data_IF_673198996329
#
_entry.id   IF_673198996329
#
_cell.length_a   1.000
_cell.length_b   1.000
_cell.length_c   1.000
_cell.angle_alpha   90.00
_cell.angle_beta   90.00
_cell.angle_gamma   90.00
#
_symmetry.space_group_name_H-M   'P 1'
#
loop_
_entity.id
_entity.type
_entity.pdbx_description
1 polymer ?
#
# COMPACT_ATOMS: atom_id res chain seq x y z
N UNK A 1 -25.61 -19.10 -0.03
CA UNK A 1 -25.00 -18.87 1.67
C UNK A 1 -24.15 -20.35 1.32
N UNK A 2 -22.89 -19.99 1.21
CA UNK A 2 -21.74 -20.92 1.42
C UNK A 2 -21.59 -21.95 2.87
N UNK A 3 -21.75 -22.83 3.12
CA UNK A 3 -21.67 -23.48 4.52
C UNK A 3 -20.78 -23.68 5.15
N UNK A 4 -19.75 -22.62 5.25
CA UNK A 4 -17.99 -22.86 5.57
C UNK A 4 -17.70 -21.68 6.01
N UNK A 5 -18.03 -20.57 5.18
CA UNK A 5 -17.41 -18.95 6.04
C UNK A 5 -18.19 -18.54 6.73
N UNK A 6 -17.44 -18.04 7.55
CA UNK A 6 -18.12 -16.84 8.74
C UNK A 6 -18.42 -15.46 8.34
N UNK A 7 -19.73 -15.06 8.45
CA UNK A 7 -20.08 -13.69 7.51
C UNK A 7 -19.21 -12.59 8.65
N UNK A 8 -18.88 -11.56 8.23
CA UNK A 8 -18.81 -10.56 8.96
C UNK A 8 -19.43 -9.73 10.22
N UNK A 9 -21.07 -10.11 9.74
CA UNK A 9 -21.76 -9.42 10.65
C UNK A 9 -21.65 -10.16 12.06
N UNK A 10 -21.19 -11.99 12.28
CA UNK A 10 -20.83 -12.33 13.34
C UNK A 10 -19.88 -12.38 14.39
N UNK A 11 -18.78 -11.93 13.44
CA UNK A 11 -17.52 -11.18 14.11
C UNK A 11 -17.13 -10.38 14.15
N UNK A 12 -18.23 -9.16 13.67
CA UNK A 12 -18.03 -7.62 14.15
C UNK A 12 -18.71 -6.66 14.58
N UNK A 13 -17.98 -7.08 16.36
CA UNK A 13 -18.87 -6.11 17.79
C UNK A 13 -19.03 -5.12 17.24
N UNK A 14 -17.85 -4.10 17.21
CA UNK A 14 -17.83 -2.92 17.15
C UNK A 14 -17.12 -2.28 16.03
N UNK A 15 -17.66 -1.02 15.41
CA UNK A 15 -17.12 -0.33 13.91
C UNK A 15 -17.35 1.21 14.26
N UNK A 16 -16.18 1.26 14.00
CA UNK A 16 -16.26 3.08 13.38
C UNK A 16 -15.30 3.95 12.92
N UNK A 17 -15.72 4.37 12.07
CA UNK A 17 -14.95 5.07 10.99
C UNK A 17 -15.35 6.83 11.26
N UNK A 18 -14.04 7.53 11.73
CA UNK A 18 -14.26 8.78 11.85
C UNK A 18 -15.58 9.46 12.93
N UNK A 19 -15.49 8.57 13.93
CA UNK A 19 -16.21 8.54 14.89
C UNK A 19 -17.64 8.08 14.56
N UNK A 20 -18.35 7.77 13.41
CA UNK A 20 -19.31 7.23 12.93
C UNK A 20 -19.36 5.90 13.17
N UNK A 21 -20.67 5.17 13.28
CA UNK A 21 -20.67 3.92 13.51
C UNK A 21 -20.79 3.62 11.77
N UNK A 22 -19.95 2.44 11.94
CA UNK A 22 -20.03 1.65 10.38
C UNK A 22 -20.97 -0.35 10.52
N UNK A 23 -21.29 -0.59 9.61
CA UNK A 23 -21.41 -1.60 9.76
C UNK A 23 -20.95 -2.90 9.31
N UNK A 24 -21.65 -4.42 8.92
CA UNK A 24 -20.56 -5.11 7.83
C UNK A 24 -21.42 -4.87 6.62
N UNK A 25 -22.30 -4.01 6.65
CA UNK A 25 -22.61 -3.73 5.19
C UNK A 25 -21.79 -2.72 4.10
N UNK A 26 -20.81 -2.31 5.33
CA UNK A 26 -19.67 -1.17 4.52
C UNK A 26 -18.72 -1.67 3.80
N UNK A 27 -18.59 -3.53 4.05
CA UNK A 27 -17.33 -3.94 3.70
C UNK A 27 -17.66 -4.86 2.28
N UNK A 28 -16.73 -4.72 1.65
CA UNK A 28 -17.33 -5.86 0.43
C UNK A 28 -16.03 -7.08 0.78
N UNK A 29 -16.96 -8.45 0.34
CA UNK A 29 -16.25 -9.49 0.35
C UNK A 29 -15.51 -9.86 -0.65
N UNK A 30 -14.07 -10.56 -0.50
CA UNK A 30 -13.42 -10.81 -1.75
C UNK A 30 -12.80 -12.16 -1.06
N UNK A 31 -12.86 -13.35 -1.84
CA UNK A 31 -11.86 -14.44 -1.56
C UNK A 31 -10.42 -14.53 -1.65
N UNK A 32 -9.38 -14.99 -0.63
CA UNK A 32 -7.92 -15.38 -0.94
C UNK A 32 -7.70 -17.20 -0.65
N UNK A 33 -7.16 -17.24 -1.45
CA UNK A 33 -6.30 -19.05 -1.56
C UNK A 33 -5.82 -19.60 -0.23
N UNK A 34 -5.60 -18.34 0.15
CA UNK A 34 -4.86 -18.95 1.89
C UNK A 34 -5.58 -19.14 2.77
N UNK A 35 -7.09 -18.11 2.88
CA UNK A 35 -7.17 -17.30 3.96
C UNK A 35 -8.84 -17.25 3.89
N UNK A 36 -9.85 -18.02 2.69
CA UNK A 36 -10.53 -17.91 2.65
C UNK A 36 -11.33 -16.35 2.43
N UNK A 37 -12.46 -16.47 3.10
CA UNK A 37 -13.21 -15.02 2.92
C UNK A 37 -12.69 -14.05 3.74
N UNK A 38 -12.23 -12.87 2.66
CA UNK A 38 -11.95 -11.66 3.31
C UNK A 38 -12.55 -10.75 3.17
N UNK A 39 -12.28 -9.46 3.73
CA UNK A 39 -13.57 -7.88 4.11
C UNK A 39 -12.38 -7.33 4.15
N UNK A 40 -12.84 -6.25 2.79
CA UNK A 40 -12.29 -4.77 2.51
C UNK A 40 -13.43 -3.70 2.82
N UNK A 41 -12.60 -2.85 3.88
CA UNK A 41 -13.92 -1.34 4.16
C UNK A 41 -13.01 -0.36 2.95
N UNK A 42 -14.07 0.18 2.57
CA UNK A 42 -13.67 1.26 1.76
C UNK A 42 -12.83 0.85 0.11
N UNK A 43 -13.40 -0.05 -0.25
CA UNK A 43 -12.47 -0.24 -1.59
C UNK A 43 -13.71 0.17 -2.92
N UNK A 44 -12.45 0.53 -3.90
CA UNK A 44 -13.42 0.89 -4.99
C UNK A 44 -13.40 -0.57 -6.35
N UNK A 45 -14.31 -0.73 -6.45
CA UNK A 45 -14.65 -1.36 -7.57
C UNK A 45 -15.09 -0.50 -8.82
N UNK A 46 -14.40 -0.69 -9.64
CA UNK A 46 -14.51 -0.28 -10.86
C UNK A 46 -15.64 0.34 -11.88
N UNK A 47 -16.71 -0.62 -11.10
CA UNK A 47 -18.12 -0.32 -11.79
C UNK A 47 -19.11 0.47 -10.67
N UNK A 48 -19.40 1.10 -9.68
CA UNK A 48 -19.98 1.64 -8.95
C UNK A 48 -19.24 3.12 -8.66
N UNK A 49 -19.97 4.02 -9.72
CA UNK A 49 -20.15 5.43 -9.49
C UNK A 49 -20.43 5.79 -8.50
N UNK A 50 -21.12 5.67 -7.48
CA UNK A 50 -21.77 6.29 -6.53
C UNK A 50 -21.33 6.07 -5.19
N UNK A 51 -20.27 4.49 -5.26
CA UNK A 51 -19.02 4.40 -3.82
C UNK A 51 -18.62 5.59 -3.57
N UNK A 52 -19.07 6.61 -2.97
CA UNK A 52 -18.66 7.59 -1.98
C UNK A 52 -17.36 7.14 -1.03
N UNK A 53 -16.29 7.19 -1.84
CA UNK A 53 -14.84 6.65 -0.80
C UNK A 53 -15.07 7.57 0.36
N UNK A 54 -14.86 6.74 1.51
CA UNK A 54 -15.33 7.33 2.68
C UNK A 54 -13.77 8.24 3.20
N UNK A 55 -13.00 9.54 3.21
CA UNK A 55 -12.05 9.96 3.16
C UNK A 55 -11.76 9.88 4.43
N UNK A 56 -10.22 10.19 4.46
CA UNK A 56 -9.74 10.07 5.89
C UNK A 56 -9.17 11.64 6.30
N UNK A 57 -8.18 11.61 7.17
CA UNK A 57 -8.21 12.50 7.83
C UNK A 57 -7.23 13.98 6.49
N UNK A 58 -7.14 13.52 5.54
CA UNK A 58 -6.27 14.37 4.42
C UNK A 58 -7.45 15.78 3.88
N UNK A 59 -8.90 15.37 4.04
CA UNK A 59 -9.97 16.06 3.64
C UNK A 59 -11.05 16.73 5.23
N UNK A 60 -10.52 16.60 6.17
CA UNK A 60 -11.28 16.88 7.70
C UNK A 60 -11.58 16.00 8.45
N UNK A 61 -11.75 14.78 8.33
CA UNK A 61 -11.84 13.71 9.02
C UNK A 61 -10.85 13.00 10.07
N UNK A 62 -10.84 12.44 11.25
CA UNK A 62 -9.51 11.96 11.86
C UNK A 62 -8.78 10.66 11.21
N UNK A 63 -9.39 10.02 9.90
CA UNK A 63 -8.75 9.05 9.33
C UNK A 63 -8.47 7.96 9.88
N UNK A 64 -9.69 7.51 11.34
CA UNK A 64 -9.01 6.53 12.15
C UNK A 64 -10.67 5.58 11.90
N UNK A 65 -10.39 4.37 11.64
CA UNK A 65 -10.80 3.11 11.57
C UNK A 65 -11.16 2.35 13.31
N UNK A 66 -11.70 2.01 14.01
CA UNK A 66 -11.45 1.44 14.47
C UNK A 66 -12.34 0.09 15.14
N UNK A 67 -12.46 -1.10 14.98
CA UNK A 67 -12.68 -2.34 14.60
C UNK A 67 -12.62 -3.66 16.15
N UNK A 68 -13.87 -3.94 16.78
CA UNK A 68 -14.45 -4.81 17.29
C UNK A 68 -14.76 -6.35 16.96
N UNK A 69 -13.66 -7.24 16.98
CA UNK A 69 -13.66 -8.26 16.30
C UNK A 69 -13.56 -9.23 17.40
N UNK A 70 -14.38 -10.39 17.10
CA UNK A 70 -14.61 -11.75 17.71
C UNK A 70 -14.71 -12.62 16.99
N UNK A 71 -13.47 -13.55 17.35
CA UNK A 71 -12.80 -14.43 16.29
C UNK A 71 -13.31 -15.92 16.12
N UNK A 72 -14.38 -16.50 16.95
CA UNK A 72 -14.97 -17.52 17.39
C UNK A 72 -14.00 -18.57 17.08
N UNK A 73 -13.15 -19.21 17.78
CA UNK A 73 -11.83 -19.95 17.55
C UNK A 73 -12.47 -21.60 18.07
N UNK A 74 -13.45 -21.33 18.92
CA UNK A 74 -13.74 -22.86 19.09
C UNK A 74 -14.84 -23.19 17.87
N UNK A 75 -15.06 -22.72 16.31
CA UNK A 75 -15.51 -23.00 15.52
C UNK A 75 -14.00 -23.29 14.60
N UNK A 76 -12.96 -23.34 14.81
CA UNK A 76 -11.76 -23.70 13.70
C UNK A 76 -11.58 -25.10 13.84
N UNK A 77 -11.13 -25.21 12.36
CA UNK A 77 -11.01 -27.06 12.19
C UNK A 77 -9.48 -26.80 12.60
N UNK A 78 -9.52 -27.84 13.74
CA UNK A 78 -8.08 -28.80 14.01
C UNK A 78 -6.69 -28.72 13.39
N UNK A 79 -5.55 -28.37 13.46
CA UNK A 79 -4.60 -29.19 12.52
C UNK A 79 -4.40 -28.14 11.26
N UNK A 80 -5.46 -27.08 10.74
CA UNK A 80 -5.70 -26.25 9.06
C UNK A 80 -4.37 -25.47 9.53
N UNK A 81 -4.54 -24.52 10.78
CA UNK A 81 -3.79 -23.09 11.09
C UNK A 81 -2.99 -23.41 12.75
N UNK A 82 -2.05 -23.00 13.23
CA UNK A 82 -1.54 -23.08 13.99
C UNK A 82 -1.48 -22.24 15.08
N UNK A 83 -2.36 -21.00 14.52
CA UNK A 83 -2.47 -19.63 15.27
C UNK A 83 -3.61 -18.95 15.15
N UNK A 84 -4.02 -18.36 16.00
CA UNK A 84 -5.59 -17.65 16.47
C UNK A 84 -5.56 -15.81 16.69
N UNK A 85 -6.27 -15.64 15.43
CA UNK A 85 -5.57 -13.96 15.24
C UNK A 85 -6.93 -13.90 13.81
N UNK A 86 -6.24 -12.22 13.52
CA UNK A 86 -6.64 -11.74 12.20
C UNK A 86 -5.27 -11.38 11.76
N UNK A 87 -5.17 -11.89 10.22
CA UNK A 87 -4.45 -10.62 9.07
C UNK A 87 -5.13 -9.59 8.82
N UNK A 88 -4.62 -8.79 8.92
CA UNK A 88 -4.78 -6.85 8.32
C UNK A 88 -3.57 -6.86 7.48
N UNK A 89 -4.23 -5.97 6.21
CA UNK A 89 -3.46 -5.56 5.20
C UNK A 89 -4.31 -3.92 4.87
N UNK A 90 -3.10 -2.98 5.27
CA UNK A 90 -3.91 -1.49 4.33
C UNK A 90 -2.88 -1.66 3.12
N UNK A 91 -3.61 -1.58 1.98
CA UNK A 91 -4.11 -0.66 0.86
C UNK A 91 -4.54 0.20 0.09
N UNK A 92 -4.23 0.81 -0.81
CA UNK A 92 -4.66 1.45 -1.89
C UNK A 92 -6.43 1.25 -2.57
N UNK A 93 -7.10 1.64 -2.13
CA UNK A 93 -8.52 1.48 -2.64
C UNK A 93 -8.77 0.90 -4.25
N UNK A 94 -7.56 1.42 -4.90
CA UNK A 94 -7.42 0.99 -6.09
C UNK A 94 -7.23 -0.28 -6.69
N UNK A 95 -6.25 -0.67 -5.74
CA UNK A 95 -5.10 -2.04 -5.86
C UNK A 95 -6.15 -3.57 -5.45
N UNK A 96 -6.06 -4.73 -6.15
CA UNK A 96 -6.12 -5.90 -5.55
C UNK A 96 -5.31 -5.98 -4.29
N UNK A 97 -5.86 -6.52 -3.06
CA UNK A 97 -5.95 -6.99 -1.74
C UNK A 97 -4.60 -7.79 -1.79
N UNK A 98 -3.14 -8.09 -1.14
CA UNK A 98 -1.85 -8.89 -1.62
C UNK A 98 -1.77 -9.55 -0.41
N UNK A 99 -2.77 -9.95 0.32
CA UNK A 99 -2.80 -10.42 1.87
C UNK A 99 -1.42 -11.55 2.30
N UNK A 100 -1.23 -12.36 1.51
CA UNK A 100 -1.00 -14.10 1.20
C UNK A 100 1.00 -12.78 1.56
N UNK A 101 1.16 -11.75 0.91
CA UNK A 101 2.64 -11.21 0.62
C UNK A 101 3.02 -10.45 1.98
N UNK A 102 1.82 -9.09 2.21
CA UNK A 102 1.94 -7.99 3.17
C UNK A 102 1.14 -8.03 4.13
N UNK A 103 0.34 -9.26 4.53
CA UNK A 103 -0.44 -9.12 5.70
C UNK A 103 0.31 -8.90 6.99
N UNK A 104 -0.40 -8.67 7.90
CA UNK A 104 0.27 -8.33 9.42
C UNK A 104 -0.76 -9.28 10.20
N UNK A 105 -0.02 -9.75 11.22
CA UNK A 105 -0.60 -11.25 12.41
C UNK A 105 -1.01 -10.29 12.60
N UNK A 106 -2.37 -10.34 13.52
CA UNK A 106 -2.84 -9.38 15.08
C UNK A 106 -3.57 -10.99 15.73
N UNK A 107 -2.53 -10.93 16.88
CA UNK A 107 -2.79 -12.13 17.73
C UNK A 107 -4.24 -11.42 18.85
N UNK A 108 -5.27 -12.37 19.08
CA UNK A 108 -6.55 -12.23 19.92
C UNK A 108 -6.09 -11.71 21.39
N UNK A 109 -6.84 -11.27 22.43
CA UNK A 109 -6.34 -10.62 23.60
C UNK A 109 -5.96 -9.60 23.97
N UNK A 110 -6.03 -8.65 22.50
CA UNK A 110 -5.31 -7.66 22.35
C UNK A 110 -5.86 -6.59 21.68
N UNK A 111 -5.35 -5.29 21.57
CA UNK A 111 -6.10 -3.88 21.45
C UNK A 111 -5.04 -3.75 20.15
N UNK A 112 -4.70 -4.03 19.19
CA UNK A 112 -3.62 -3.33 18.02
C UNK A 112 -3.86 -1.99 17.78
N UNK A 113 -2.89 -1.27 17.66
CA UNK A 113 -3.07 0.51 17.05
C UNK A 113 -1.42 -0.10 15.55
N UNK A 114 -2.70 0.33 14.56
CA UNK A 114 -1.75 0.07 13.57
C UNK A 114 -1.95 1.65 12.86
N UNK A 115 -0.54 2.49 13.09
CA UNK A 115 -0.22 3.51 12.57
C UNK A 115 0.59 3.41 11.05
N UNK A 116 -0.15 3.80 10.14
CA UNK A 116 0.43 4.04 9.19
C UNK A 116 0.62 5.32 8.19
N UNK A 117 1.44 5.26 7.36
CA UNK A 117 2.68 6.42 6.74
C UNK A 117 2.03 6.16 4.89
N UNK A 118 1.65 7.40 4.12
CA UNK A 118 1.51 6.78 2.91
C UNK A 118 2.45 7.45 1.92
N UNK A 119 3.28 6.64 1.33
CA UNK A 119 4.51 7.10 0.51
C UNK A 119 4.09 7.08 -1.37
N UNK A 120 4.49 8.38 -1.95
CA UNK A 120 3.76 7.92 -3.01
C UNK A 120 5.31 7.89 -4.18
N UNK A 121 5.73 7.53 -4.51
CA UNK A 121 6.87 7.28 -5.75
C UNK A 121 6.60 7.58 -7.08
N UNK A 122 7.10 8.57 -7.59
CA UNK A 122 6.62 8.81 -9.00
C UNK A 122 8.50 8.95 -9.55
N UNK A 123 8.17 8.03 -10.46
CA UNK A 123 9.17 7.51 -11.72
C UNK A 123 9.00 8.41 -12.75
N UNK A 124 10.74 8.66 -13.47
CA UNK A 124 10.86 9.57 -14.25
C UNK A 124 10.02 9.20 -15.79
N UNK A 125 9.73 9.91 -16.67
CA UNK A 125 9.14 9.52 -17.80
C UNK A 125 10.23 8.87 -18.61
N UNK A 126 9.34 8.35 -19.93
CA UNK A 126 10.56 7.50 -20.38
C UNK A 126 11.72 8.45 -21.68
N UNK A 127 12.83 7.82 -21.22
CA UNK A 127 12.96 6.19 -21.66
C UNK A 127 12.52 5.48 -20.34
N UNK A 128 12.36 6.09 -19.77
CA UNK A 128 11.90 4.99 -17.77
C UNK A 128 10.89 5.07 -18.59
N UNK A 129 10.10 3.41 -17.02
CA UNK A 129 9.17 3.45 -17.38
C UNK A 129 7.90 4.43 -16.82
N UNK A 130 7.36 4.96 -17.10
CA UNK A 130 6.17 6.33 -16.27
C UNK A 130 5.22 5.20 -15.52
N UNK A 131 5.37 5.09 -14.17
CA UNK A 131 4.81 4.61 -13.21
C UNK A 131 4.54 5.35 -12.01
N UNK A 132 3.58 5.16 -10.71
CA UNK A 132 3.60 5.96 -9.92
C UNK A 132 3.18 4.46 -9.03
N UNK A 133 4.13 4.41 -7.85
CA UNK A 133 3.42 3.34 -7.39
C UNK A 133 3.39 3.92 -5.33
N UNK A 134 2.12 3.18 -4.54
CA UNK A 134 1.56 4.05 -3.50
C UNK A 134 1.93 2.55 -2.64
N UNK A 135 2.46 3.06 -1.64
CA UNK A 135 2.70 2.11 -0.51
C UNK A 135 2.96 2.79 0.38
N UNK A 136 2.19 1.37 1.70
CA UNK A 136 1.82 1.85 2.72
C UNK A 136 2.72 1.59 3.76
N UNK A 137 3.52 2.05 4.66
CA UNK A 137 4.23 1.91 5.97
C UNK A 137 3.31 2.14 6.90
N UNK A 138 3.60 0.64 7.58
CA UNK A 138 2.17 0.15 8.70
C UNK A 138 3.70 -0.27 9.98
N UNK A 139 3.52 0.89 11.26
CA UNK A 139 3.78 0.45 12.19
C UNK A 139 2.95 -0.55 13.34
N UNK A 140 3.21 -1.11 14.25
CA UNK A 140 2.18 -1.87 14.80
C UNK A 140 2.48 -1.39 16.70
N UNK A 141 1.26 -1.88 17.04
CA UNK A 141 1.78 -1.67 18.80
C UNK A 141 0.06 -1.98 19.45
N UNK A 142 0.07 -2.36 20.29
CA UNK A 142 -0.65 -3.57 20.84
C UNK A 142 -0.73 -3.35 22.60
N UNK A 143 -1.73 -3.40 23.00
CA UNK A 143 -2.52 -3.33 24.19
C UNK A 143 -3.16 -4.47 25.00
N UNK A 144 -3.57 -4.81 26.06
CA UNK A 144 -4.40 -5.70 26.41
C UNK A 144 -5.99 -5.35 26.51
N UNK A 145 -6.74 -6.19 25.62
CA UNK A 145 -8.00 -6.06 25.77
C UNK A 145 -8.75 -7.16 25.83
N UNK A 146 -10.56 -7.57 25.94
CA UNK A 146 -11.00 -6.26 26.44
C UNK A 146 -10.56 -5.85 28.17
N UNK A 147 -11.34 -4.54 28.28
CA UNK A 147 -11.44 -4.06 29.88
C UNK A 147 -12.55 -4.36 30.17
N UNK A 148 -12.58 -4.73 31.76
CA UNK A 148 -13.55 -5.41 32.47
C UNK A 148 -14.88 -5.29 31.92
N UNK A 149 -15.26 -4.03 32.09
CA UNK A 149 -16.36 -3.24 31.47
C UNK A 149 -17.09 -3.54 30.31
N UNK A 150 -16.32 -4.06 29.79
CA UNK A 150 -16.88 -4.72 28.39
C UNK A 150 -17.41 -5.89 27.79
N UNK A 151 -16.88 -6.73 29.25
CA UNK A 151 -16.87 -7.74 29.05
C UNK A 151 -18.57 -8.11 29.30
N UNK A 152 -19.44 -7.54 29.58
CA UNK A 152 -20.70 -8.08 29.37
C UNK A 152 -21.69 -7.52 28.55
N UNK A 153 -21.03 -6.73 27.93
CA UNK A 153 -21.73 -6.43 26.39
C UNK A 153 -21.58 -7.58 25.13
N UNK A 154 -19.88 -7.93 25.30
CA UNK A 154 -19.28 -8.72 24.21
C UNK A 154 -20.07 -10.40 25.11
N UNK A 155 -20.28 -10.23 25.76
CA UNK A 155 -20.88 -11.53 26.22
C UNK A 155 -22.46 -11.34 25.54
N UNK A 156 -23.36 -10.39 25.88
CA UNK A 156 -24.65 -10.10 24.91
C UNK A 156 -24.60 -10.41 23.69
N UNK A 157 -23.30 -9.92 23.09
CA UNK A 157 -22.99 -9.95 21.58
C UNK A 157 -23.21 -11.05 20.69
N UNK A 158 -22.35 -12.00 21.65
CA UNK A 158 -21.93 -13.48 21.35
C UNK A 158 -22.91 -14.35 21.91
N UNK A 159 -23.75 -14.13 22.89
CA UNK A 159 -24.96 -15.07 23.01
C UNK A 159 -26.14 -14.97 21.94
N UNK A 160 -26.67 -13.38 21.43
CA UNK A 160 -27.28 -13.40 20.26
C UNK A 160 -27.00 -13.40 18.82
N UNK A 161 -25.66 -13.85 18.90
CA UNK A 161 -24.99 -14.23 17.06
C UNK A 161 -25.42 -15.88 16.69
N UNK A 162 -25.70 -15.93 15.30
CA UNK A 162 -25.72 -17.20 14.87
C UNK A 162 -24.87 -18.59 15.21
N UNK A 163 -23.97 -18.49 16.11
CA UNK A 163 -22.83 -19.11 15.35
C UNK A 163 -23.45 -20.41 16.79
N UNK A 164 -23.10 -21.69 16.95
CA UNK A 164 -23.27 -22.25 18.21
C UNK A 164 -22.34 -22.24 19.63
N UNK A 165 -22.40 -21.75 20.39
CA UNK A 165 -21.78 -21.56 21.54
C UNK A 165 -20.73 -23.09 21.89
N UNK A 166 -19.82 -22.80 22.74
CA UNK A 166 -18.89 -23.47 23.23
C UNK A 166 -19.41 -24.00 23.95
N UNK A 167 -19.19 -25.31 24.61
CA UNK A 167 -19.24 -26.40 25.81
C UNK A 167 -19.25 -25.65 27.01
N UNK A 168 -20.15 -25.67 27.83
CA UNK A 168 -20.02 -24.58 29.21
C UNK A 168 -19.18 -23.49 29.07
N UNK A 169 -20.12 -22.75 28.28
CA UNK A 169 -20.33 -21.50 27.92
C UNK A 169 -20.54 -20.35 29.22
N UNK A 170 -21.55 -21.01 30.54
CA UNK A 170 -22.13 -20.50 31.32
C UNK A 170 -21.07 -19.77 32.46
N UNK A 171 -20.08 -20.91 32.69
CA UNK A 171 -19.19 -20.94 33.42
C UNK A 171 -17.45 -20.37 33.02
N UNK A 172 -17.49 -20.46 31.79
CA UNK A 172 -15.44 -20.42 30.86
C UNK A 172 -15.53 -19.03 30.40
N UNK A 173 -17.36 -18.49 30.19
CA UNK A 173 -17.15 -17.22 28.98
C UNK A 173 -15.91 -16.00 29.07
N UNK A 174 -15.74 -16.08 30.51
CA UNK A 174 -14.79 -14.83 30.55
C UNK A 174 -13.26 -15.37 29.82
N UNK A 175 -12.53 -16.41 29.93
CA UNK A 175 -11.79 -16.77 29.53
C UNK A 175 -11.56 -16.85 28.04
N UNK A 176 -12.73 -17.64 28.05
CA UNK A 176 -13.16 -17.32 26.23
C UNK A 176 -13.44 -16.51 25.68
N UNK A 177 -13.83 -14.94 25.76
CA UNK A 177 -13.75 -14.00 25.42
C UNK A 177 -12.36 -13.07 25.75
N UNK A 178 -11.56 -13.40 26.39
CA UNK A 178 -10.35 -12.71 26.06
C UNK A 178 -9.69 -13.46 25.57
N UNK A 179 -9.49 -15.18 25.12
CA UNK A 179 -8.81 -15.07 24.22
C UNK A 179 -9.25 -15.28 22.88
N UNK A 180 -10.61 -14.73 22.15
CA UNK A 180 -11.54 -14.44 21.00
C UNK A 180 -11.32 -13.14 20.77
N UNK A 181 -11.34 -12.04 21.70
CA UNK A 181 -11.47 -11.34 21.49
C UNK A 181 -10.28 -10.57 20.94
N UNK A 182 -10.39 -9.36 19.70
CA UNK A 182 -9.49 -8.46 19.15
C UNK A 182 -10.14 -7.53 18.48
N UNK A 183 -9.58 -6.35 19.01
CA UNK A 183 -9.50 -4.93 18.87
C UNK A 183 -8.43 -4.64 17.57
N UNK A 184 -9.03 -3.56 16.46
CA UNK A 184 -8.03 -3.17 15.61
C UNK A 184 -8.12 -1.51 15.52
N UNK A 185 -7.23 -0.46 15.57
CA UNK A 185 -7.31 0.90 15.47
C UNK A 185 -6.24 1.49 14.10
N UNK A 186 -6.72 1.74 12.85
CA UNK A 186 -6.08 2.03 12.04
C UNK A 186 -5.96 3.42 12.12
N UNK A 187 -4.68 4.17 12.31
CA UNK A 187 -4.84 5.56 12.42
C UNK A 187 -3.41 6.02 11.70
N UNK A 188 -3.77 7.43 10.99
CA UNK A 188 -2.66 7.82 10.35
C UNK A 188 -1.44 8.33 11.25
N UNK A 189 -0.40 7.96 10.98
CA UNK A 189 0.93 8.39 11.78
C UNK A 189 1.10 9.83 11.90
N UNK A 190 1.01 10.87 10.67
CA UNK A 190 1.39 11.83 10.26
C UNK A 190 0.07 12.06 9.15
N UNK A 191 0.18 13.76 9.02
CA UNK A 191 -0.78 13.88 8.17
C UNK A 191 -0.33 14.29 6.76
N UNK A 192 1.24 14.14 6.96
CA UNK A 192 1.63 14.56 6.06
C UNK A 192 2.14 12.89 4.66
N UNK A 193 1.71 13.94 3.35
CA UNK A 193 1.62 12.26 2.15
C UNK A 193 3.19 12.62 1.95
N UNK A 194 4.40 11.65 1.69
CA UNK A 194 5.68 11.19 1.74
C UNK A 194 5.31 11.34 0.26
N UNK A 195 5.80 12.78 -1.19
CA UNK A 195 5.80 12.28 -2.45
C UNK A 195 7.34 12.53 -2.50
N UNK A 196 7.62 11.34 -3.05
CA UNK A 196 8.83 11.51 -3.63
C UNK A 196 9.21 11.09 -5.05
N UNK A 197 9.94 12.10 -5.87
CA UNK A 197 9.71 12.45 -7.04
C UNK A 197 11.50 11.60 -7.59
N UNK A 198 11.56 10.44 -8.43
CA UNK A 198 13.07 10.06 -8.62
C UNK A 198 13.70 11.00 -9.57
N UNK A 199 14.40 11.19 -9.57
CA UNK A 199 15.00 12.12 -10.47
C UNK A 199 16.58 11.88 -11.55
N UNK A 200 16.47 11.81 -12.68
CA UNK A 200 18.05 10.92 -13.24
C UNK A 200 19.03 11.64 -12.78
N UNK A 201 19.95 11.08 -12.41
CA UNK A 201 21.29 11.33 -11.69
C UNK A 201 22.20 11.88 -13.23
N UNK A 202 21.66 11.45 -14.01
CA UNK A 202 22.33 12.04 -15.26
C UNK A 202 21.75 12.78 -16.34
N UNK A 203 21.67 14.65 -16.33
CA UNK A 203 21.32 15.21 -16.86
C UNK A 203 22.24 15.52 -18.47
N UNK A 204 20.85 15.76 -19.55
CA UNK A 204 22.11 15.73 -20.78
C UNK A 204 23.16 16.96 -20.83
N UNK A 205 23.30 18.14 -19.45
CA UNK A 205 23.76 18.84 -19.17
C UNK A 205 25.45 18.25 -18.76
N UNK A 206 24.86 17.24 -17.50
CA UNK A 206 25.82 16.64 -17.55
C UNK A 206 26.91 15.38 -18.23
N UNK A 207 26.17 15.28 -19.25
CA UNK A 207 26.60 14.16 -20.17
C UNK A 207 27.78 15.34 -20.97
N UNK A 208 27.24 16.44 -21.61
CA UNK A 208 27.93 17.19 -22.37
C UNK A 208 29.10 17.84 -21.47
N UNK A 209 29.16 18.16 -20.32
CA UNK A 209 29.93 18.06 -19.35
C UNK A 209 31.29 17.23 -19.23
N UNK A 210 30.62 16.24 -19.02
CA UNK A 210 31.29 15.22 -18.75
C UNK A 210 31.99 14.96 -20.05
N UNK A 211 31.61 14.78 -21.45
CA UNK A 211 32.32 14.39 -22.38
C UNK A 211 33.80 15.47 -22.37
N UNK A 212 33.14 17.24 -22.56
CA UNK A 212 33.74 18.10 -22.83
C UNK A 212 34.74 18.28 -21.90
N UNK A 213 34.72 17.80 -20.49
CA UNK A 213 36.02 17.81 -19.20
C UNK A 213 36.96 16.90 -19.58
N UNK A 214 36.54 15.53 -19.77
CA UNK A 214 37.40 14.37 -20.72
C UNK A 214 37.97 14.71 -21.72
N UNK A 215 36.95 15.14 -23.08
CA UNK A 215 37.72 14.92 -24.19
C UNK A 215 38.75 16.51 -24.03
N UNK A 216 38.31 17.40 -23.35
CA UNK A 216 39.31 18.81 -23.01
C UNK A 216 40.62 18.11 -21.90
N UNK A 217 40.35 17.64 -20.76
CA UNK A 217 41.70 16.96 -20.22
C UNK A 217 42.66 16.06 -21.29
N UNK A 218 42.26 15.45 -21.53
CA UNK A 218 42.84 14.14 -22.24
C UNK A 218 43.95 14.32 -23.95
N UNK A 219 42.94 15.24 -24.21
CA UNK A 219 43.50 15.47 -25.53
C UNK A 219 43.80 17.06 -25.99
N UNK A 220 43.38 17.76 -24.65
CA UNK A 220 43.06 19.53 -25.35
C UNK A 220 41.97 19.89 -26.35
N UNK A 221 41.03 19.23 -26.45
CA UNK A 221 40.34 19.51 -27.47
C UNK A 221 39.03 20.14 -26.83
N UNK A 222 38.69 21.29 -27.44
CA UNK A 222 37.71 21.60 -26.90
C UNK A 222 36.28 22.43 -28.21
N UNK A 223 35.33 22.66 -28.08
CA UNK A 223 34.59 23.30 -29.19
C UNK A 223 35.29 24.04 -30.05
N UNK A 224 36.01 25.04 -30.01
CA UNK A 224 36.78 25.85 -30.62
C UNK A 224 37.90 25.09 -31.61
N UNK A 225 38.39 24.31 -31.41
CA UNK A 225 39.30 23.49 -32.16
C UNK A 225 38.47 22.18 -33.14
N UNK A 226 37.68 22.06 -32.55
CA UNK A 226 36.49 21.09 -33.56
C UNK A 226 36.22 21.99 -34.57
N UNK A 227 35.45 23.17 -34.53
CA UNK A 227 35.09 24.14 -35.40
C UNK A 227 36.70 24.61 -36.42
N UNK A 228 37.99 25.00 -36.18
CA UNK A 228 38.86 25.10 -36.73
C UNK A 228 39.66 24.02 -37.43
N UNK A 229 39.37 22.68 -37.21
CA UNK A 229 39.31 21.62 -37.55
C UNK A 229 38.35 20.96 -39.20
N UNK A 230 36.91 21.81 -39.13
CA UNK A 230 36.35 21.61 -40.22
C UNK A 230 36.67 22.85 -40.80
N UNK A 231 36.53 23.79 -40.40
CA UNK A 231 37.30 25.09 -41.32
C UNK A 231 38.48 24.38 -42.44
N UNK A 232 39.60 23.97 -41.67
CA UNK A 232 40.89 23.48 -42.45
C UNK A 232 40.05 22.46 -43.38
N UNK A 233 39.17 21.32 -43.41
CA UNK A 233 39.02 20.24 -44.02
C UNK A 233 37.92 20.87 -45.39
N UNK A 234 37.42 22.12 -44.87
CA UNK A 234 36.09 22.74 -45.84
C UNK A 234 37.15 23.71 -46.91
N UNK A 235 38.59 24.22 -46.53
CA UNK A 235 39.06 24.91 -47.29
C UNK A 235 40.09 23.80 -47.90
N UNK A 236 40.28 22.51 -47.53
CA UNK A 236 41.07 21.65 -48.57
C UNK A 236 40.28 20.91 -49.35
N UNK A 237 39.04 20.63 -49.05
CA UNK A 237 38.32 20.19 -49.89
C UNK A 237 37.93 21.27 -51.47
N UNK A 238 37.65 22.21 -50.96
CA UNK A 238 37.37 23.59 -51.81
C UNK A 238 38.73 23.69 -52.67
N UNK A 239 39.44 23.43 -52.52
CA UNK A 239 41.28 23.26 -52.84
C UNK A 239 40.96 22.31 -54.02
N UNK A 240 41.00 21.28 -53.62
CA UNK A 240 41.01 19.86 -54.22
C UNK A 240 39.81 20.07 -55.65
N UNK A 241 38.79 20.57 -55.48
CA UNK A 241 37.68 20.64 -56.19
C UNK A 241 37.74 21.65 -57.56
N UNK A 242 38.61 22.94 -56.73
CA UNK A 242 38.83 24.15 -57.48
C UNK A 242 40.44 23.30 -58.84
N UNK A 243 41.22 22.70 -57.85
CA UNK A 243 42.22 21.77 -58.86
C UNK A 243 41.99 21.07 -59.78
N UNK A 244 40.45 19.99 -59.84
CA UNK A 244 40.07 19.74 -60.56
C UNK A 244 39.11 19.76 -61.67
N UNK A 245 38.47 21.12 -61.67
CA UNK A 245 37.59 21.53 -62.13
C UNK A 245 38.92 22.68 -63.23
N UNK A 246 40.04 22.69 -62.96
CA UNK A 246 41.45 23.66 -63.77
C UNK A 246 41.49 22.68 -65.13
N UNK A 247 41.97 21.46 -64.31
CA UNK A 247 41.93 20.28 -65.54
C UNK A 247 40.87 19.50 -65.85
N UNK A 248 39.88 19.72 -65.67
CA UNK A 248 38.60 19.65 -66.31
C UNK A 248 38.16 20.85 -67.76
N UNK A 249 38.70 21.85 -67.49
CA UNK A 249 38.67 23.17 -68.55
C UNK A 249 39.70 23.33 -69.18
N UNK A 250 40.57 22.68 -69.46
CA UNK A 250 41.51 23.02 -70.18
C UNK A 250 41.38 21.38 -71.41
#
# INVERSE_FOLDING_TARGET
MEPFFYSLSSMLYTCTFNSQPCSAADFISFTSSTYGLCYTFNAKLKNSSNDNVRYGHQNGGTGKLNLGLYVHSHQYVPHVEDSIGMVVLVHDNTQLPRIEAAGIELSTGRKHKLSYTKKTVYFPPSPYTQCSIIDFFVQTSSLIAPVPWQMDDIKRFVENSTITLPANWSTIWHEHIHANYLAVSVVPETNIVENNTQTPTLTLVNVLSNIGGQTGLWIGISFLSIMEVIEMLYRLIRYEYNVQYKEDNI
#
